data_IF_394340011806
#
_entry.id   IF_394340011806
#
_cell.length_a   1.000
_cell.length_b   1.000
_cell.length_c   1.000
_cell.angle_alpha   90.00
_cell.angle_beta   90.00
_cell.angle_gamma   90.00
#
_symmetry.space_group_name_H-M   'P 1'
#
loop_
_entity.id
_entity.type
_entity.pdbx_description
1 polymer ?
#
# COMPACT_ATOMS: atom_id res chain seq x y z
N UNK A 1 29.26 -48.56 -1.28
CA UNK A 1 28.02 -47.74 -0.65
C UNK A 1 28.34 -46.27 -1.50
N UNK A 2 26.80 -46.24 -2.41
CA UNK A 2 27.08 -45.11 -2.58
C UNK A 2 26.22 -44.05 -1.81
N UNK A 3 26.72 -42.76 -1.79
CA UNK A 3 25.83 -42.09 -0.99
C UNK A 3 24.45 -41.54 -2.12
N UNK A 4 23.70 -41.53 -1.35
CA UNK A 4 22.77 -41.35 -2.12
C UNK A 4 22.08 -39.98 -2.30
N UNK A 5 22.14 -39.27 -3.42
CA UNK A 5 22.47 -37.67 -3.27
C UNK A 5 20.75 -37.07 -3.08
N UNK A 6 19.92 -37.69 -2.47
CA UNK A 6 18.62 -37.11 -1.51
C UNK A 6 19.12 -36.76 0.07
N UNK A 7 20.12 -37.54 1.13
CA UNK A 7 20.38 -37.48 2.17
C UNK A 7 21.56 -36.30 2.29
N UNK A 8 21.80 -35.65 0.95
CA UNK A 8 23.25 -34.68 1.52
C UNK A 8 22.01 -33.15 0.78
N UNK A 9 21.04 -33.25 0.05
CA UNK A 9 19.96 -32.19 0.32
C UNK A 9 19.07 -32.47 1.32
N UNK A 10 18.78 -32.83 2.19
CA UNK A 10 18.26 -33.05 3.42
C UNK A 10 19.03 -32.69 4.54
N UNK A 11 20.66 -32.47 4.67
CA UNK A 11 21.19 -32.03 5.42
C UNK A 11 21.55 -30.73 4.95
N UNK A 12 21.34 -29.83 3.68
CA UNK A 12 21.67 -28.76 3.64
C UNK A 12 20.36 -27.43 3.94
N UNK A 13 19.65 -28.17 3.40
CA UNK A 13 18.33 -27.54 3.60
C UNK A 13 17.75 -27.34 5.67
N UNK A 14 18.79 -28.18 6.31
CA UNK A 14 18.39 -28.23 7.79
C UNK A 14 19.34 -27.50 8.45
N UNK A 15 20.57 -26.18 7.85
CA UNK A 15 21.19 -25.55 8.50
C UNK A 15 20.74 -24.15 8.06
N UNK A 16 19.59 -23.46 7.61
CA UNK A 16 19.51 -22.29 7.61
C UNK A 16 17.55 -22.43 7.74
N UNK A 17 17.55 -21.87 8.81
CA UNK A 17 16.12 -21.53 8.91
C UNK A 17 15.63 -20.17 8.50
N UNK A 18 16.23 -19.78 7.39
CA UNK A 18 15.20 -18.58 7.00
C UNK A 18 14.85 -18.86 5.33
N UNK A 19 13.53 -19.98 5.49
CA UNK A 19 13.24 -19.51 3.43
C UNK A 19 12.29 -18.87 3.43
N UNK A 20 12.87 -17.87 2.56
CA UNK A 20 12.01 -16.98 2.25
C UNK A 20 11.08 -17.59 0.32
N UNK A 21 9.88 -16.92 0.23
CA UNK A 21 9.16 -17.44 -0.76
C UNK A 21 10.29 -17.69 -2.07
N UNK A 22 12.04 -17.20 -2.37
CA UNK A 22 12.40 -16.90 -3.08
C UNK A 22 13.53 -18.44 -2.94
N UNK A 23 13.64 -19.02 -2.05
CA UNK A 23 14.08 -20.13 -1.36
C UNK A 23 13.35 -21.78 -2.15
N UNK A 24 12.28 -21.13 -1.82
CA UNK A 24 10.83 -22.54 -2.21
C UNK A 24 11.29 -22.57 -4.02
N UNK A 25 11.71 -21.30 -4.75
CA UNK A 25 11.71 -21.23 -5.95
C UNK A 25 13.20 -21.95 -6.70
N UNK A 26 13.99 -21.66 -5.80
CA UNK A 26 15.30 -22.29 -6.13
C UNK A 26 15.73 -23.39 -6.00
N UNK A 27 14.48 -23.97 -5.12
CA UNK A 27 14.84 -25.82 -4.52
C UNK A 27 14.34 -26.10 -5.52
N UNK A 28 12.81 -25.62 -6.07
CA UNK A 28 12.27 -26.66 -7.06
C UNK A 28 13.32 -26.19 -8.90
N UNK A 29 13.94 -25.13 -8.94
CA UNK A 29 14.07 -25.35 -10.06
C UNK A 29 15.59 -26.07 -10.33
N UNK A 30 16.23 -26.40 -8.74
CA UNK A 30 17.48 -27.13 -8.43
C UNK A 30 17.01 -28.97 -8.97
N UNK A 31 16.00 -28.73 -8.02
CA UNK A 31 15.49 -30.25 -8.21
C UNK A 31 15.29 -30.99 -9.93
N UNK A 32 14.79 -29.72 -10.58
CA UNK A 32 14.22 -29.51 -12.12
C UNK A 32 15.58 -29.85 -13.14
N UNK A 33 16.55 -29.46 -12.33
CA UNK A 33 17.71 -29.38 -13.27
C UNK A 33 18.23 -30.97 -13.24
N UNK A 34 18.22 -31.65 -12.01
CA UNK A 34 19.27 -33.01 -11.55
C UNK A 34 18.08 -34.04 -12.58
N UNK A 35 16.40 -34.21 -12.85
CA UNK A 35 16.19 -34.96 -13.41
C UNK A 35 16.45 -34.80 -15.18
N UNK A 36 17.60 -35.23 -15.61
CA UNK A 36 17.80 -35.13 -17.09
C UNK A 36 17.16 -36.54 -17.61
N UNK A 37 15.94 -36.74 -17.68
CA UNK A 37 15.26 -37.81 -18.38
C UNK A 37 13.94 -37.85 -18.40
N UNK A 38 13.29 -36.97 -17.92
CA UNK A 38 11.55 -36.95 -18.06
C UNK A 38 11.07 -36.12 -19.14
N UNK A 39 10.04 -36.69 -19.74
CA UNK A 39 9.51 -36.27 -21.14
C UNK A 39 9.04 -34.80 -21.24
N UNK A 40 8.98 -33.94 -21.95
CA UNK A 40 8.79 -32.58 -21.71
C UNK A 40 7.23 -32.16 -21.16
N UNK A 41 6.27 -33.24 -21.82
CA UNK A 41 5.19 -33.17 -21.83
C UNK A 41 4.78 -32.97 -20.56
N UNK A 42 4.82 -34.11 -19.62
CA UNK A 42 4.65 -34.48 -17.92
C UNK A 42 5.42 -33.47 -17.15
N UNK A 43 6.22 -32.46 -17.10
CA UNK A 43 7.12 -31.52 -16.81
C UNK A 43 6.04 -30.28 -17.07
N UNK A 44 5.28 -29.89 -18.10
CA UNK A 44 4.47 -28.87 -17.86
C UNK A 44 3.45 -29.44 -17.49
N UNK A 45 2.48 -30.18 -17.20
CA UNK A 45 1.26 -30.66 -16.23
C UNK A 45 1.89 -30.93 -14.38
N UNK A 46 3.12 -31.22 -13.93
CA UNK A 46 3.12 -30.39 -12.75
C UNK A 46 3.44 -29.65 -12.20
N UNK A 47 4.11 -28.60 -13.62
CA UNK A 47 4.59 -27.19 -13.01
C UNK A 47 3.29 -26.06 -13.25
N UNK A 48 2.44 -26.78 -14.19
CA UNK A 48 0.78 -26.26 -14.02
C UNK A 48 0.06 -26.31 -13.09
N UNK A 49 0.23 -28.12 -11.97
CA UNK A 49 -0.41 -28.46 -11.30
C UNK A 49 0.25 -27.47 -9.67
N UNK A 50 1.14 -27.56 -9.72
CA UNK A 50 1.71 -26.50 -8.86
C UNK A 50 1.72 -24.92 -8.52
N UNK A 51 1.64 -24.22 -9.88
CA UNK A 51 0.94 -22.88 -10.12
C UNK A 51 -0.42 -22.65 -9.42
N UNK A 52 -1.74 -23.93 -10.01
CA UNK A 52 -2.78 -23.82 -9.71
C UNK A 52 -3.03 -24.22 -7.74
N UNK A 53 -2.54 -24.95 -7.84
CA UNK A 53 -2.25 -24.90 -6.22
C UNK A 53 -2.17 -23.69 -5.17
N UNK A 54 -0.90 -22.98 -5.47
CA UNK A 54 -0.38 -21.33 -5.00
C UNK A 54 -2.10 -20.63 -4.96
N UNK A 55 -2.64 -20.79 -5.82
CA UNK A 55 -3.74 -19.92 -6.23
C UNK A 55 -5.09 -20.44 -5.66
N UNK A 56 -5.61 -20.93 -5.35
CA UNK A 56 -7.04 -21.66 -4.89
C UNK A 56 -7.17 -22.50 -3.76
N UNK A 57 -8.13 -22.74 -3.39
CA UNK A 57 -8.22 -22.97 -1.89
C UNK A 57 -7.69 -24.94 -1.97
N UNK A 58 -7.17 -25.49 -1.04
CA UNK A 58 -5.73 -26.71 -1.65
C UNK A 58 -6.83 -27.83 -1.63
N UNK A 59 -8.02 -27.97 -0.76
CA UNK A 59 -9.05 -29.36 -0.78
C UNK A 59 -9.84 -29.86 -1.85
N UNK A 60 -9.59 -29.25 -2.96
CA UNK A 60 -10.72 -29.58 -3.52
C UNK A 60 -10.05 -30.37 -5.01
N UNK A 61 -8.47 -29.85 -5.14
CA UNK A 61 -7.60 -29.81 -6.17
C UNK A 61 -7.24 -31.39 -6.13
N UNK A 62 -7.02 -31.96 -4.96
CA UNK A 62 -6.41 -33.07 -4.59
C UNK A 62 -7.50 -34.00 -4.75
N UNK A 63 -8.86 -33.98 -4.46
CA UNK A 63 -9.45 -35.55 -5.05
C UNK A 63 -9.66 -35.45 -6.56
N UNK A 64 -9.42 -34.77 -7.15
CA UNK A 64 -9.63 -34.91 -8.78
C UNK A 64 -8.33 -35.54 -9.08
N UNK A 65 -7.16 -35.36 -9.10
CA UNK A 65 -6.08 -36.01 -9.84
C UNK A 65 -5.55 -37.50 -9.08
N UNK A 66 -6.55 -38.03 -7.58
CA UNK A 66 -5.65 -38.88 -7.41
C UNK A 66 -5.69 -40.48 -7.84
N UNK A 67 -6.76 -40.65 -8.74
CA UNK A 67 -7.24 -41.86 -9.36
C UNK A 67 -5.98 -41.92 -10.96
N UNK A 68 -5.37 -41.36 -11.40
CA UNK A 68 -4.59 -41.78 -12.68
C UNK A 68 -3.04 -41.82 -12.78
N UNK A 69 -2.55 -42.09 -11.92
CA UNK A 69 -0.98 -42.21 -11.61
C UNK A 69 -0.66 -43.69 -10.52
N UNK A 70 -0.33 -44.30 -11.72
CA UNK A 70 0.33 -45.63 -10.62
C UNK A 70 1.51 -45.49 -10.47
N UNK A 71 2.09 -44.32 -10.02
CA UNK A 71 3.60 -44.11 -9.49
C UNK A 71 4.10 -44.26 -8.00
N UNK A 72 4.91 -44.77 -8.00
CA UNK A 72 5.43 -45.31 -6.19
C UNK A 72 5.70 -44.10 -5.26
N UNK A 73 6.11 -43.31 -6.00
CA UNK A 73 6.60 -41.36 -5.39
C UNK A 73 6.17 -40.36 -4.90
N UNK A 74 5.02 -41.04 -5.12
CA UNK A 74 3.56 -40.14 -4.53
C UNK A 74 3.09 -40.18 -2.96
N UNK A 75 4.41 -41.38 -2.63
CA UNK A 75 3.68 -41.49 -1.06
C UNK A 75 5.19 -40.57 -0.20
N UNK A 76 5.83 -40.32 -0.78
CA UNK A 76 7.27 -40.12 -0.20
C UNK A 76 7.38 -38.47 -0.55
N UNK A 77 6.48 -37.90 -1.40
CA UNK A 77 6.23 -36.55 -1.78
C UNK A 77 5.03 -36.46 -0.84
N UNK A 78 3.86 -36.81 -0.22
CA UNK A 78 3.03 -36.58 0.79
C UNK A 78 3.82 -36.37 2.08
N UNK A 79 4.90 -37.32 2.53
CA UNK A 79 5.12 -37.21 3.71
C UNK A 79 5.87 -36.21 4.32
N UNK A 80 6.86 -35.47 3.30
CA UNK A 80 7.77 -34.24 2.93
C UNK A 80 6.57 -32.70 2.63
N UNK A 81 5.67 -32.95 1.87
CA UNK A 81 4.94 -31.91 2.08
C UNK A 81 3.84 -31.89 3.42
N UNK A 82 3.47 -33.16 3.95
CA UNK A 82 2.98 -33.04 5.40
C UNK A 82 3.52 -32.26 6.82
N UNK A 83 5.13 -32.36 6.09
CA UNK A 83 6.05 -31.94 7.36
C UNK A 83 6.53 -30.50 7.09
N UNK A 84 6.16 -29.78 5.75
CA UNK A 84 6.60 -28.25 5.63
C UNK A 84 5.03 -27.53 5.37
N UNK A 85 3.92 -28.02 5.72
CA UNK A 85 3.17 -27.63 5.34
C UNK A 85 1.83 -27.81 6.57
N UNK A 86 2.63 -28.00 7.26
CA UNK A 86 1.89 -28.28 8.45
C UNK A 86 1.73 -26.68 8.85
N UNK A 87 0.63 -26.32 9.49
CA UNK A 87 0.45 -24.89 9.53
C UNK A 87 1.25 -24.40 10.50
N UNK A 88 2.10 -23.61 10.49
CA UNK A 88 2.68 -22.57 11.89
C UNK A 88 1.71 -22.07 12.46
N UNK A 89 1.08 -23.26 13.89
CA UNK A 89 0.11 -22.65 14.62
C UNK A 89 1.04 -21.49 15.05
N UNK A 90 0.24 -20.50 14.96
CA UNK A 90 0.62 -19.39 15.80
C UNK A 90 0.62 -19.55 16.94
N UNK A 91 1.36 -19.38 18.11
CA UNK A 91 1.34 -19.04 19.26
C UNK A 91 0.27 -18.59 19.72
N UNK A 92 -0.89 -19.47 19.93
CA UNK A 92 -2.06 -18.47 20.48
C UNK A 92 -1.92 -18.02 21.74
N UNK A 93 -0.92 -17.90 22.53
CA UNK A 93 -0.40 -17.63 23.76
C UNK A 93 0.33 -16.62 24.04
N UNK A 94 0.51 -15.98 23.10
CA UNK A 94 0.91 -14.48 22.95
C UNK A 94 -0.85 -14.05 22.75
N UNK A 95 -1.52 -14.06 23.68
CA UNK A 95 -2.48 -13.06 24.02
C UNK A 95 -1.42 -11.86 24.23
N UNK A 96 -1.52 -10.97 23.14
CA UNK A 96 -1.70 -9.18 22.70
C UNK A 96 -2.71 -9.16 23.76
N UNK A 97 -3.31 -9.03 24.78
CA UNK A 97 -4.84 -8.21 24.77
C UNK A 97 -4.79 -7.10 23.78
N UNK A 98 -5.83 -7.08 23.22
CA UNK A 98 -6.23 -6.03 22.65
C UNK A 98 -6.11 -4.95 23.37
N UNK A 99 -4.57 -4.01 22.73
CA UNK A 99 -4.57 -2.93 23.28
C UNK A 99 -6.01 -2.11 22.72
N UNK A 100 -6.61 -1.94 24.21
CA UNK A 100 -7.61 -0.57 23.89
C UNK A 100 -6.95 0.11 23.09
N UNK A 101 -7.60 1.15 22.21
CA UNK A 101 -6.69 1.87 21.34
C UNK A 101 -6.45 3.65 22.25
N UNK A 102 -5.61 2.82 23.27
CA UNK A 102 -5.41 4.13 23.57
C UNK A 102 -5.30 5.34 23.12
N UNK A 103 -5.70 6.74 22.81
CA UNK A 103 -5.32 7.39 21.91
C UNK A 103 -4.10 8.27 21.86
N UNK A 104 -3.53 7.69 20.99
CA UNK A 104 -1.90 8.00 21.44
C UNK A 104 -2.13 9.81 20.67
N UNK A 105 -1.25 10.71 21.79
CA UNK A 105 -1.38 11.43 21.59
C UNK A 105 -0.19 12.01 20.31
N UNK A 106 -0.58 12.06 19.29
CA UNK A 106 0.31 12.10 17.94
C UNK A 106 0.65 13.61 17.81
N UNK A 107 0.67 14.55 18.95
CA UNK A 107 1.22 15.81 18.72
C UNK A 107 3.14 15.73 18.93
N UNK A 108 3.40 14.90 19.77
CA UNK A 108 4.75 14.75 20.10
C UNK A 108 5.60 14.22 18.60
N UNK A 109 5.04 13.86 17.47
CA UNK A 109 5.25 13.29 16.06
C UNK A 109 5.29 13.87 15.18
N UNK A 110 5.15 15.47 15.48
CA UNK A 110 5.00 16.68 14.74
C UNK A 110 6.43 17.35 14.60
N UNK A 111 7.87 17.06 13.98
CA UNK A 111 8.86 17.79 14.30
C UNK A 111 8.44 19.08 13.90
N UNK A 112 9.09 20.43 14.75
CA UNK A 112 9.43 21.79 14.62
C UNK A 112 10.80 21.92 13.88
N UNK A 113 10.69 22.76 12.99
CA UNK A 113 12.11 22.86 12.22
C UNK A 113 12.10 24.46 11.99
N UNK A 114 12.74 25.48 13.10
CA UNK A 114 12.93 26.10 12.54
C UNK A 114 14.39 26.79 11.94
N UNK A 115 13.45 28.16 10.95
CA UNK A 115 13.98 28.69 10.09
C UNK A 115 14.45 27.70 8.72
N UNK A 116 13.21 27.24 8.26
CA UNK A 116 13.47 26.61 7.69
C UNK A 116 12.15 26.17 6.64
N UNK A 117 12.40 26.54 5.20
CA UNK A 117 13.55 26.61 4.19
C UNK A 117 14.31 28.12 4.55
N UNK A 118 13.87 28.92 4.89
CA UNK A 118 14.36 29.77 5.17
C UNK A 118 13.85 30.88 6.25
N UNK A 119 14.91 31.43 6.77
CA UNK A 119 14.59 32.51 8.20
C UNK A 119 12.87 33.09 8.76
N UNK A 120 12.76 32.79 9.74
CA UNK A 120 11.56 33.08 10.15
C UNK A 120 10.13 32.29 9.84
N UNK A 121 10.31 31.24 9.34
CA UNK A 121 9.43 29.99 8.84
C UNK A 121 9.44 28.89 9.58
N UNK A 122 8.77 28.55 10.36
CA UNK A 122 8.11 27.17 11.56
C UNK A 122 7.98 26.48 10.63
N UNK A 123 8.89 25.01 10.11
CA UNK A 123 8.25 24.19 8.87
C UNK A 123 8.37 22.73 9.97
N UNK A 124 6.93 22.49 9.41
CA UNK A 124 6.17 20.87 10.29
C UNK A 124 6.37 19.76 9.18
N UNK A 125 7.63 19.16 10.17
CA UNK A 125 7.79 18.05 9.38
C UNK A 125 7.16 16.74 10.13
N UNK A 126 6.43 15.77 9.17
CA UNK A 126 5.71 14.74 9.16
C UNK A 126 6.71 13.46 9.46
N UNK A 127 7.82 13.42 9.00
CA UNK A 127 9.06 12.20 9.19
C UNK A 127 9.00 10.93 9.85
N UNK A 128 9.18 11.93 11.26
CA UNK A 128 8.65 10.90 12.38
C UNK A 128 7.49 10.38 13.21
N UNK A 129 6.19 10.84 12.17
CA UNK A 129 4.57 10.31 12.44
C UNK A 129 4.61 8.99 11.18
N UNK A 130 5.48 9.39 9.93
CA UNK A 130 5.31 8.41 8.87
C UNK A 130 6.33 6.91 9.44
N UNK A 131 7.68 7.76 10.45
CA UNK A 131 8.03 6.60 10.43
C UNK A 131 8.01 5.55 11.90
N UNK A 132 6.98 6.01 12.75
CA UNK A 132 6.59 5.18 13.75
C UNK A 132 4.70 4.71 13.23
N UNK A 133 5.41 3.33 13.20
CA UNK A 133 3.92 2.29 13.01
C UNK A 133 2.60 2.72 13.94
N UNK A 134 2.37 3.00 14.72
CA UNK A 134 1.73 3.29 15.67
C UNK A 134 1.12 4.65 15.11
N UNK A 135 1.48 5.67 15.57
CA UNK A 135 1.53 6.86 15.16
C UNK A 135 0.86 7.09 13.27
N UNK A 136 1.81 6.53 12.19
CA UNK A 136 0.96 6.46 11.40
C UNK A 136 0.02 5.84 11.22
N UNK A 137 -0.56 4.36 11.55
CA UNK A 137 -1.79 3.93 11.47
C UNK A 137 -3.14 4.74 12.36
N UNK A 138 -2.58 5.49 13.60
CA UNK A 138 -4.02 5.80 14.02
C UNK A 138 -4.24 7.23 13.34
N UNK A 139 -2.94 8.10 12.43
CA UNK A 139 -3.12 9.22 11.22
C UNK A 139 -3.92 8.48 10.31
N UNK A 140 -3.82 7.59 9.87
CA UNK A 140 -4.89 6.77 8.83
C UNK A 140 -6.14 7.15 9.54
N UNK A 141 -6.30 6.18 10.32
CA UNK A 141 -7.73 5.71 11.31
C UNK A 141 -8.34 7.16 10.95
N UNK A 142 -7.65 8.20 11.46
CA UNK A 142 -8.18 9.22 12.14
C UNK A 142 -8.63 10.38 10.52
N UNK A 143 -7.97 9.82 9.24
CA UNK A 143 -8.14 10.66 8.39
C UNK A 143 -9.28 10.18 7.56
N UNK A 144 -9.58 8.22 8.32
CA UNK A 144 -10.71 8.02 7.30
C UNK A 144 -11.82 8.17 8.04
N UNK A 145 -11.83 8.70 9.64
CA UNK A 145 -13.31 8.42 10.22
C UNK A 145 -14.38 9.68 9.75
N UNK A 146 -14.00 10.42 9.03
CA UNK A 146 -14.88 11.41 8.19
C UNK A 146 -15.75 10.78 7.06
N UNK A 147 -15.49 9.09 6.81
CA UNK A 147 -15.50 8.59 5.22
C UNK A 147 -15.95 7.28 5.76
N UNK A 148 -16.42 7.23 6.84
CA UNK A 148 -16.69 5.86 7.27
C UNK A 148 -17.66 4.78 6.89
N UNK A 149 -18.82 5.83 6.74
CA UNK A 149 -19.91 5.58 6.36
C UNK A 149 -20.42 5.68 4.72
N UNK A 150 -19.45 6.47 4.07
CA UNK A 150 -19.66 7.02 2.69
C UNK A 150 -18.68 6.04 1.82
N UNK A 151 -19.34 5.41 0.99
CA UNK A 151 -18.23 5.01 0.06
C UNK A 151 -17.73 5.52 -0.88
N UNK A 152 -15.98 5.65 -0.36
CA UNK A 152 -15.39 6.56 -1.75
C UNK A 152 -15.05 5.45 -2.48
N UNK A 153 -15.04 6.13 -3.83
CA UNK A 153 -14.27 4.73 -4.91
C UNK A 153 -12.76 5.85 -5.40
N UNK A 154 -12.73 6.55 -4.69
CA UNK A 154 -11.13 6.99 -5.21
C UNK A 154 -10.35 8.05 -4.24
N UNK A 155 -9.03 7.66 -3.56
CA UNK A 155 -8.33 8.98 -2.61
C UNK A 155 -7.31 9.44 -3.87
N UNK A 156 -7.49 10.61 -4.15
CA UNK A 156 -6.58 11.94 -4.60
C UNK A 156 -5.10 12.19 -3.99
N UNK A 157 -4.01 11.75 -4.23
CA UNK A 157 -2.71 12.14 -3.22
C UNK A 157 -2.21 13.37 -4.11
N UNK A 158 -2.04 14.22 -3.38
CA UNK A 158 -1.01 15.55 -3.66
C UNK A 158 0.71 14.69 -3.84
N UNK A 159 1.38 15.37 -4.45
CA UNK A 159 2.60 15.32 -4.84
C UNK A 159 3.35 15.48 -3.56
N UNK A 160 4.23 15.36 -2.86
CA UNK A 160 4.88 14.03 -2.98
C UNK A 160 4.46 13.44 -1.72
N UNK A 161 3.76 14.14 -0.32
CA UNK A 161 3.59 13.74 0.64
C UNK A 161 2.63 12.73 0.80
N UNK A 162 1.63 13.59 0.22
CA UNK A 162 -0.02 13.24 0.19
C UNK A 162 -0.16 11.75 -0.67
N UNK A 163 1.01 11.43 -1.06
CA UNK A 163 1.06 10.09 -1.85
C UNK A 163 1.19 9.06 -0.91
N UNK A 164 2.07 9.56 0.24
CA UNK A 164 2.51 8.33 1.55
C UNK A 164 0.57 7.83 2.51
N UNK A 165 0.37 9.25 2.30
CA UNK A 165 -1.26 9.27 3.13
C UNK A 165 -2.17 9.10 2.32
N UNK A 166 -2.22 8.87 1.30
CA UNK A 166 -3.52 8.84 0.29
C UNK A 166 -3.11 7.72 -0.08
N UNK A 167 -2.13 6.92 -0.56
CA UNK A 167 -2.20 5.29 -0.55
C UNK A 167 -2.67 4.28 0.78
N UNK A 168 -2.44 4.48 1.98
CA UNK A 168 -2.44 4.26 2.69
C UNK A 168 -4.58 4.37 3.37
N UNK A 169 -4.50 5.47 3.33
CA UNK A 169 -6.03 6.05 3.19
C UNK A 169 -6.90 5.01 2.18
N UNK A 170 -6.54 4.87 0.81
CA UNK A 170 -7.44 4.72 -0.03
C UNK A 170 -6.75 2.98 0.46
N UNK A 171 -6.34 2.22 0.46
CA UNK A 171 -6.21 1.09 1.11
C UNK A 171 -7.07 0.52 2.35
N UNK A 172 -7.17 1.93 3.14
CA UNK A 172 -8.28 1.58 4.23
C UNK A 172 -9.37 1.53 3.91
N UNK A 173 -9.58 2.33 2.80
CA UNK A 173 -11.15 2.75 2.39
C UNK A 173 -11.60 2.16 1.23
N UNK A 174 -10.92 0.91 0.99
CA UNK A 174 -10.87 0.05 0.02
C UNK A 174 -11.17 0.19 -1.52
N UNK A 175 -10.18 1.96 -1.52
CA UNK A 175 -10.61 2.27 -2.73
C UNK A 175 -9.40 2.60 -3.56
N UNK A 176 -9.91 3.21 -4.80
CA UNK A 176 -8.33 3.33 -5.83
C UNK A 176 -7.80 4.30 -5.33
N UNK A 177 -6.40 4.48 -5.76
CA UNK A 177 -5.61 5.88 -5.79
C UNK A 177 -5.13 6.64 -7.05
N UNK A 178 -5.31 7.77 -6.96
CA UNK A 178 -4.81 9.40 -8.05
C UNK A 178 -3.99 9.50 -7.30
N UNK A 179 -2.64 9.49 -8.16
CA UNK A 179 -1.94 10.60 -7.85
C UNK A 179 -1.87 12.22 -8.73
N UNK A 180 -1.86 13.09 -8.21
CA UNK A 180 -1.51 14.36 -8.80
C UNK A 180 0.00 14.67 -8.26
N UNK A 181 0.17 15.17 -9.39
CA UNK A 181 2.06 15.58 -9.61
C UNK A 181 2.05 16.50 -10.35
N UNK A 182 3.56 17.40 -10.07
CA UNK A 182 4.20 18.56 -10.65
C UNK A 182 4.09 18.21 -12.22
N UNK A 183 3.93 19.25 -13.05
CA UNK A 183 4.17 19.68 -14.44
C UNK A 183 5.50 18.20 -14.62
N UNK A 184 4.92 17.49 -15.68
CA UNK A 184 5.77 16.75 -16.85
C UNK A 184 6.38 15.42 -16.13
N UNK A 185 5.58 15.21 -14.78
CA UNK A 185 5.78 13.50 -13.68
C UNK A 185 5.48 12.23 -14.48
N UNK A 186 3.92 12.85 -15.22
CA UNK A 186 3.03 11.62 -15.45
C UNK A 186 3.22 11.50 -17.11
N UNK A 187 2.91 10.06 -17.33
CA UNK A 187 3.78 9.61 -18.78
C UNK A 187 2.69 9.70 -19.72
N UNK A 188 1.16 10.04 -19.13
CA UNK A 188 0.21 10.04 -20.44
C UNK A 188 -0.03 11.06 -20.27
N UNK A 189 -1.37 11.47 -21.09
CA UNK A 189 -2.40 12.83 -21.63
C UNK A 189 -2.90 12.79 -19.96
N UNK A 190 -2.48 14.31 -19.85
CA UNK A 190 -2.89 15.23 -18.63
C UNK A 190 -3.76 16.07 -18.83
N UNK A 191 -4.82 16.37 -18.20
CA UNK A 191 -5.10 17.94 -17.79
C UNK A 191 -3.79 18.43 -16.49
N UNK A 192 -4.11 20.09 -16.82
CA UNK A 192 -3.04 20.67 -15.85
C UNK A 192 -3.60 22.10 -15.40
N UNK A 193 -3.51 22.24 -14.22
CA UNK A 193 -3.94 23.76 -13.30
C UNK A 193 -2.87 24.23 -13.03
N UNK A 194 -2.81 25.49 -13.24
CA UNK A 194 -1.76 26.65 -12.47
C UNK A 194 -2.18 26.97 -11.14
N UNK A 195 -1.65 27.16 -10.21
CA UNK A 195 -1.37 27.54 -8.93
C UNK A 195 -0.14 28.79 -8.66
N UNK A 196 -0.89 30.08 -8.07
CA UNK A 196 0.40 31.16 -7.56
C UNK A 196 1.68 30.20 -6.26
N UNK A 197 2.53 30.91 -6.44
CA UNK A 197 3.30 30.68 -5.44
C UNK A 197 3.84 31.95 -4.63
N UNK A 198 4.21 31.76 -4.02
CA UNK A 198 4.67 33.13 -2.75
C UNK A 198 5.68 34.44 -4.18
N UNK A 199 6.54 33.27 -5.02
CA UNK A 199 7.22 33.60 -5.92
C UNK A 199 7.06 33.09 -7.08
N UNK A 200 6.30 33.49 -8.20
CA UNK A 200 6.13 32.78 -9.51
C UNK A 200 4.71 32.04 -9.74
N UNK A 201 4.84 30.94 -10.54
CA UNK A 201 3.45 29.93 -10.35
C UNK A 201 4.10 28.82 -10.91
N UNK A 202 3.42 27.47 -10.16
CA UNK A 202 3.65 26.32 -10.67
C UNK A 202 2.61 25.36 -11.13
N UNK A 203 2.74 24.63 -11.55
CA UNK A 203 1.60 23.59 -11.98
C UNK A 203 1.35 22.33 -11.52
N UNK A 204 0.34 21.36 -11.63
CA UNK A 204 -0.15 20.10 -11.37
C UNK A 204 -0.93 19.65 -12.23
N UNK A 205 -0.82 18.28 -12.27
CA UNK A 205 -1.36 17.47 -13.34
C UNK A 205 -2.10 16.24 -12.99
N UNK A 206 -3.27 15.92 -13.30
CA UNK A 206 -3.68 14.59 -13.18
C UNK A 206 -3.77 14.16 -14.97
N UNK A 207 -3.81 12.44 -14.61
CA UNK A 207 -4.12 11.94 -16.03
C UNK A 207 -5.85 12.57 -16.27
N UNK A 208 -5.76 12.52 -17.62
CA UNK A 208 -7.57 12.25 -18.07
C UNK A 208 -8.55 11.28 -17.92
N UNK A 209 -7.52 10.04 -17.90
CA UNK A 209 -8.57 8.70 -17.78
C UNK A 209 -8.13 8.37 -16.34
N UNK A 210 -7.74 9.51 -14.99
CA UNK A 210 -8.11 9.26 -13.79
C UNK A 210 -8.90 8.45 -13.21
N UNK A 211 -10.25 9.19 -13.50
CA UNK A 211 -11.26 8.95 -13.14
C UNK A 211 -12.70 8.81 -14.01
N UNK A 212 -13.75 8.09 -13.49
CA UNK A 212 -14.80 8.53 -14.36
C UNK A 212 -15.81 9.76 -13.82
N UNK A 213 -16.56 10.15 -14.57
CA UNK A 213 -17.21 11.11 -14.39
C UNK A 213 -18.57 10.76 -13.16
N UNK A 214 -18.60 11.44 -12.07
CA UNK A 214 -19.25 11.27 -10.89
C UNK A 214 -18.64 10.14 -9.91
N UNK A 215 -17.75 9.70 -10.22
CA UNK A 215 -17.24 8.80 -9.27
C UNK A 215 -16.69 9.62 -7.67
N UNK A 216 -16.74 9.49 -6.77
CA UNK A 216 -16.64 10.04 -5.63
C UNK A 216 -15.16 10.10 -5.16
N UNK A 217 -14.47 11.04 -4.61
CA UNK A 217 -13.36 11.16 -4.43
C UNK A 217 -13.19 12.20 -3.19
N UNK A 218 -12.53 11.69 -2.49
CA UNK A 218 -11.25 12.47 -1.45
C UNK A 218 -9.83 12.82 -1.77
N UNK A 219 -9.85 14.01 -1.42
CA UNK A 219 -8.29 14.75 -2.07
C UNK A 219 -7.69 14.45 -0.32
N UNK A 220 -6.01 14.30 0.00
CA UNK A 220 -5.40 14.00 0.83
C UNK A 220 -4.27 14.49 0.34
N UNK A 221 -3.31 15.59 1.39
CA UNK A 221 -2.10 15.91 1.26
C UNK A 221 -1.73 15.98 2.90
N UNK A 222 -0.57 15.84 3.23
CA UNK A 222 0.06 16.21 4.58
C UNK A 222 0.09 17.42 5.49
N UNK A 223 -0.50 18.77 4.43
CA UNK A 223 -0.38 19.69 5.30
C UNK A 223 -1.46 20.96 3.99
N UNK A 224 -2.15 21.95 4.92
CA UNK A 224 -2.68 23.03 3.76
C UNK A 224 -2.06 23.97 4.70
N UNK A 225 -1.21 25.01 4.05
CA UNK A 225 -0.74 26.36 3.84
C UNK A 225 -1.33 27.16 3.65
N UNK A 226 -0.90 27.73 2.20
CA UNK A 226 -1.81 29.00 1.29
C UNK A 226 -2.59 28.26 0.46
N UNK A 227 -2.76 27.31 0.64
CA UNK A 227 -4.11 26.01 0.04
C UNK A 227 -3.64 26.18 -1.96
N UNK A 228 -2.68 26.87 -2.42
CA UNK A 228 -2.58 27.28 -3.93
C UNK A 228 -2.12 25.27 -3.98
N UNK A 229 -1.85 24.60 -3.82
CA UNK A 229 -1.65 22.86 -4.44
C UNK A 229 -3.23 22.41 -4.58
N UNK A 230 -3.62 22.77 -3.01
CA UNK A 230 -4.77 21.70 -2.87
C UNK A 230 -5.73 22.76 -3.82
N UNK A 231 -5.95 24.02 -4.10
CA UNK A 231 -7.02 24.49 -5.31
C UNK A 231 -6.77 24.40 -6.37
N UNK A 232 -5.43 23.84 -7.08
CA UNK A 232 -4.92 23.11 -8.13
C UNK A 232 -5.78 21.84 -8.25
N UNK A 233 -5.15 21.10 -7.54
CA UNK A 233 -5.88 19.69 -7.63
C UNK A 233 -7.78 19.90 -7.28
N UNK A 234 -7.89 20.72 -6.56
CA UNK A 234 -9.95 20.93 -6.40
C UNK A 234 -9.96 21.32 -8.15
N UNK A 235 -9.37 22.20 -8.91
CA UNK A 235 -9.77 22.36 -10.40
C UNK A 235 -9.50 21.38 -11.32
N UNK A 236 -8.36 20.76 -10.90
CA UNK A 236 -8.36 19.00 -11.87
C UNK A 236 -9.51 18.26 -11.57
N UNK A 237 -9.70 18.18 -10.46
CA UNK A 237 -10.96 16.53 -10.20
C UNK A 237 -12.10 16.66 -10.10
N UNK A 238 -12.26 18.44 -10.18
CA UNK A 238 -14.02 19.45 -11.39
C UNK A 238 -14.00 18.89 -12.59
N UNK A 239 -12.68 19.47 -13.37
CA UNK A 239 -12.78 19.35 -14.78
C UNK A 239 -12.86 17.87 -15.15
N UNK A 240 -12.63 16.80 -14.52
CA UNK A 240 -12.71 15.60 -14.81
C UNK A 240 -14.16 15.15 -14.34
N UNK A 241 -15.01 16.06 -13.78
CA UNK A 241 -16.29 15.74 -13.35
C UNK A 241 -16.36 14.45 -11.96
N UNK A 242 -15.43 15.20 -11.17
CA UNK A 242 -15.49 14.13 -9.93
C UNK A 242 -16.48 15.05 -9.03
N UNK A 243 -16.94 13.69 -8.53
CA UNK A 243 -17.95 14.12 -7.21
C UNK A 243 -16.84 14.31 -5.48
N UNK A 244 -16.31 15.45 -6.17
CA UNK A 244 -15.55 15.84 -4.66
C UNK A 244 -16.24 15.78 -3.27
N UNK A 245 -15.76 14.55 -2.75
CA UNK A 245 -16.95 14.20 -1.15
C UNK A 245 -15.82 16.00 -0.37
N UNK A 246 -14.82 15.79 0.14
CA UNK A 246 -14.13 16.61 0.33
C UNK A 246 -12.32 16.49 0.43
N UNK A 247 -11.80 17.10 1.24
CA UNK A 247 -10.14 17.13 1.26
C UNK A 247 -9.30 17.13 3.07
N UNK A 248 -8.84 16.45 3.15
CA UNK A 248 -8.18 16.03 4.23
C UNK A 248 -6.85 16.48 4.56
N UNK A 249 -6.22 16.79 5.61
CA UNK A 249 -4.78 16.81 5.86
C UNK A 249 -4.45 16.68 7.48
N UNK A 250 -3.15 16.31 7.22
CA UNK A 250 -2.98 15.87 9.01
C UNK A 250 -2.76 17.50 9.35
N UNK A 251 -2.43 18.41 8.80
CA UNK A 251 -2.06 19.85 9.56
C UNK A 251 -2.62 20.62 8.90
N UNK A 252 -3.15 22.01 9.35
CA UNK A 252 -3.60 23.05 8.95
C UNK A 252 -2.83 24.44 9.26
N UNK A 253 -2.32 25.07 8.51
CA UNK A 253 -1.52 26.04 8.99
C UNK A 253 -2.81 27.42 8.66
N UNK A 254 -3.59 27.50 9.95
CA UNK A 254 -4.65 28.73 9.35
C UNK A 254 -4.52 29.89 9.57
N UNK A 255 -3.15 30.57 9.92
CA UNK A 255 -3.06 31.76 9.76
C UNK A 255 -2.50 31.99 8.10
N UNK A 256 -2.26 31.16 7.24
CA UNK A 256 -2.17 31.03 5.94
C UNK A 256 -3.20 31.34 5.12
N UNK A 257 -4.73 30.75 5.55
CA UNK A 257 -5.85 30.80 4.94
C UNK A 257 -6.03 29.52 3.93
N UNK A 258 -5.56 28.65 3.84
CA UNK A 258 -5.90 27.43 2.58
C UNK A 258 -7.15 26.93 2.93
N UNK A 259 -7.51 26.63 4.13
CA UNK A 259 -8.31 25.23 4.16
C UNK A 259 -9.53 26.62 4.12
N UNK A 260 -9.63 28.13 4.72
CA UNK A 260 -10.83 28.49 4.54
C UNK A 260 -11.30 29.01 3.09
N UNK A 261 -10.01 29.32 1.95
CA UNK A 261 -10.18 29.14 0.26
C UNK A 261 -10.69 28.01 -0.05
N UNK A 262 -10.42 26.84 0.79
CA UNK A 262 -11.27 25.89 -0.42
C UNK A 262 -12.55 25.68 0.60
N UNK A 263 -12.89 26.06 1.49
CA UNK A 263 -13.93 25.87 2.10
C UNK A 263 -15.19 27.27 1.37
N UNK A 264 -14.78 27.97 0.55
CA UNK A 264 -15.25 29.17 -0.34
C UNK A 264 -15.40 28.61 -1.15
N UNK A 265 -14.98 27.36 -1.43
CA UNK A 265 -14.82 27.00 -2.98
C UNK A 265 -15.86 25.70 -2.84
N UNK A 266 -17.11 25.55 -1.52
CA UNK A 266 -17.61 24.29 -1.49
C UNK A 266 -16.89 23.20 -1.34
N UNK A 267 -15.81 22.98 -0.86
CA UNK A 267 -14.70 21.89 -0.01
C UNK A 267 -15.24 21.78 1.21
N UNK A 268 -15.85 20.34 1.77
CA UNK A 268 -15.58 19.96 2.69
C UNK A 268 -13.93 20.07 3.38
N UNK A 269 -13.35 20.58 4.60
CA UNK A 269 -12.09 20.43 4.74
C UNK A 269 -12.05 19.78 6.22
N UNK A 270 -11.52 19.00 6.39
CA UNK A 270 -10.84 18.07 7.68
C UNK A 270 -9.34 17.78 8.19
N UNK A 271 -9.30 18.52 8.75
CA UNK A 271 -7.70 18.36 9.58
C UNK A 271 -7.91 17.81 11.15
N UNK A 272 -6.24 16.81 11.17
CA UNK A 272 -6.08 16.60 12.21
C UNK A 272 -5.64 17.22 13.54
N UNK A 273 -4.43 18.49 12.47
CA UNK A 273 -3.87 19.11 13.44
C UNK A 273 -4.35 20.87 13.39
N UNK A 274 -4.41 21.61 13.90
CA UNK A 274 -4.17 23.21 13.50
C UNK A 274 -3.14 23.97 14.16
N UNK A 275 -2.31 24.38 13.74
CA UNK A 275 -1.28 25.37 14.04
C UNK A 275 -1.37 26.93 13.53
N UNK A 276 -1.81 27.56 14.84
CA UNK A 276 -1.96 29.41 14.51
C UNK A 276 -0.58 29.46 15.27
N UNK A 277 0.58 29.99 14.27
CA UNK A 277 2.30 30.44 14.24
C UNK A 277 2.64 29.73 15.63
#
# INVERSE_FOLDING_TARGET
MKNHPIATALSLAQKDSVVNSTGALLTVAFCMNSWRGIQHREMKVLALSFLIAQTTSMALVFQCVAPVSGFPLFGSFMVIWRHYLSPIQPNMNSRTEPVSPAHLDLGPFIRAIPDYPRPGILFRDLTPLFGDARAFSQTIEALAQPWKDTKVDRVAGIEARGFILGSALAYRLSAGFIPIRKKGKLPHTTLSATYALEYGSDQMEIHQDALSAGERIVLVDDLIATGGTAEAAVTLLRELNANLLGACFVIDLVSLGGSAKLKGRDVNVSTLFTFRK
#
